data_IF_142990012936
#
_entry.id   IF_142990012936
#
_cell.length_a   1.000
_cell.length_b   1.000
_cell.length_c   1.000
_cell.angle_alpha   90.00
_cell.angle_beta   90.00
_cell.angle_gamma   90.00
#
_symmetry.space_group_name_H-M   'P 1'
#
loop_
_entity.id
_entity.type
_entity.pdbx_description
1 polymer ?
#
# COMPACT_ATOMS: atom_id res chain seq x y z
N UNK A 1 26.31 53.58 -0.21
CA UNK A 1 24.95 53.74 0.52
C UNK A 1 25.53 51.94 0.46
N UNK A 2 25.79 51.55 1.51
CA UNK A 2 25.47 49.41 1.75
C UNK A 2 24.44 49.32 1.89
N UNK A 3 23.80 48.03 1.41
CA UNK A 3 22.10 47.46 1.28
C UNK A 3 22.78 46.15 1.80
N UNK A 4 22.73 46.16 3.60
CA UNK A 4 22.87 45.02 4.14
C UNK A 4 21.81 43.82 3.53
N UNK A 5 21.54 43.24 3.40
CA UNK A 5 20.76 41.98 2.67
C UNK A 5 20.45 41.33 4.33
N UNK A 6 19.42 41.46 4.94
CA UNK A 6 19.37 40.13 6.38
C UNK A 6 18.90 38.90 5.43
N UNK A 7 19.55 37.60 5.53
CA UNK A 7 18.74 36.73 4.76
C UNK A 7 18.21 36.36 6.10
N UNK A 8 17.06 35.41 6.42
CA UNK A 8 16.58 34.82 6.97
C UNK A 8 16.38 33.71 6.93
N UNK A 9 17.49 32.61 7.65
CA UNK A 9 17.32 31.40 7.39
C UNK A 9 16.48 30.60 8.42
N UNK A 10 15.40 30.61 7.92
CA UNK A 10 14.06 29.73 8.10
C UNK A 10 14.71 28.36 8.69
N UNK A 11 15.17 27.68 9.95
CA UNK A 11 15.52 26.58 9.82
C UNK A 11 14.03 25.50 9.56
N UNK A 12 14.29 24.32 8.81
CA UNK A 12 13.87 23.45 8.75
C UNK A 12 12.78 22.82 9.57
N UNK A 13 11.69 22.99 9.62
CA UNK A 13 10.59 22.57 10.87
C UNK A 13 10.03 21.13 10.88
N UNK A 14 10.53 20.06 10.77
CA UNK A 14 9.95 18.80 10.64
C UNK A 14 8.83 18.76 12.00
N UNK A 15 7.86 18.15 11.00
CA UNK A 15 6.61 18.04 11.50
C UNK A 15 5.90 16.35 11.66
N UNK A 16 5.50 15.99 12.90
CA UNK A 16 5.34 14.67 13.36
C UNK A 16 3.81 14.75 13.80
N UNK A 17 3.26 13.16 13.57
CA UNK A 17 2.19 12.89 14.28
C UNK A 17 1.67 11.66 14.69
N UNK A 18 0.82 11.24 15.45
CA UNK A 18 0.84 10.03 16.32
C UNK A 18 -0.61 9.72 15.60
N UNK A 19 -0.86 8.52 15.01
CA UNK A 19 -2.67 8.08 15.21
C UNK A 19 -2.71 6.75 15.44
N UNK A 20 -4.18 6.81 15.61
CA UNK A 20 -4.77 5.52 15.86
C UNK A 20 -5.76 5.55 14.85
N UNK A 21 -6.01 4.29 14.34
CA UNK A 21 -6.75 3.71 12.81
C UNK A 21 -7.28 2.92 13.17
N UNK A 22 -8.96 2.44 12.50
CA UNK A 22 -9.57 1.41 12.48
C UNK A 22 -9.81 1.09 11.13
N UNK A 23 -9.34 -0.03 10.44
CA UNK A 23 -9.52 -0.83 9.32
C UNK A 23 -10.88 -1.16 9.39
N UNK A 24 -12.15 -0.93 8.89
CA UNK A 24 -13.64 -1.83 9.21
C UNK A 24 -13.39 -2.92 8.63
N UNK A 25 -14.51 -3.94 8.74
CA UNK A 25 -14.16 -5.36 7.38
C UNK A 25 -14.82 -4.95 6.29
N UNK A 26 -14.28 -5.62 5.31
CA UNK A 26 -14.65 -5.53 3.82
C UNK A 26 -13.14 -5.50 3.37
N UNK A 27 -13.15 -5.84 2.14
CA UNK A 27 -11.57 -5.71 1.40
C UNK A 27 -11.38 -5.11 0.47
N UNK A 28 -12.69 -4.11 0.35
CA UNK A 28 -12.87 -2.50 0.03
C UNK A 28 -12.32 -1.60 1.08
N UNK A 29 -12.41 -1.68 2.33
CA UNK A 29 -11.89 -0.43 3.39
C UNK A 29 -10.05 -0.35 3.65
N UNK A 30 -9.92 0.85 3.58
CA UNK A 30 -8.46 1.43 3.97
C UNK A 30 -8.79 2.58 4.75
N UNK A 31 -7.82 2.64 5.44
CA UNK A 31 -7.17 4.22 6.38
C UNK A 31 -6.37 5.22 5.59
N UNK A 32 -6.66 6.19 5.35
CA UNK A 32 -6.01 7.18 5.01
C UNK A 32 -5.42 8.52 5.49
N UNK A 33 -4.41 8.85 5.59
CA UNK A 33 -3.87 10.04 5.60
C UNK A 33 -3.20 10.63 4.86
N UNK A 34 -3.97 12.02 4.45
CA UNK A 34 -3.65 13.01 3.61
C UNK A 34 -2.16 14.23 3.95
N UNK A 35 -1.06 13.71 3.03
CA UNK A 35 -0.36 15.00 3.48
C UNK A 35 0.08 16.24 2.38
N UNK A 36 -0.09 17.12 2.65
CA UNK A 36 -0.16 18.52 2.02
C UNK A 36 1.79 19.32 1.67
N UNK A 37 2.65 18.66 0.77
CA UNK A 37 3.76 18.99 1.15
C UNK A 37 4.07 20.42 0.16
N UNK A 38 4.49 21.22 0.59
CA UNK A 38 5.15 22.48 -0.06
C UNK A 38 6.77 22.43 -0.44
N UNK A 39 7.45 21.52 -0.33
CA UNK A 39 9.00 21.68 -0.71
C UNK A 39 9.30 20.03 -0.61
N UNK A 40 10.12 19.45 -1.12
CA UNK A 40 10.96 18.11 -1.05
C UNK A 40 11.68 17.93 -0.28
N UNK A 41 11.80 16.51 0.30
CA UNK A 41 11.79 16.32 2.13
C UNK A 41 11.28 14.46 1.59
N UNK A 42 11.02 14.38 3.05
CA UNK A 42 10.93 12.96 3.09
C UNK A 42 9.88 12.34 3.81
N UNK A 43 9.20 11.40 4.04
CA UNK A 43 7.82 11.20 4.85
C UNK A 43 8.51 9.80 5.57
N UNK A 44 8.34 9.42 6.65
CA UNK A 44 9.05 8.09 7.33
C UNK A 44 8.12 7.97 8.55
N UNK A 45 8.19 6.94 8.95
CA UNK A 45 7.45 6.27 10.45
C UNK A 45 7.49 5.10 10.45
N UNK A 46 6.95 4.68 11.94
CA UNK A 46 6.43 3.12 11.98
C UNK A 46 4.75 2.88 12.15
N UNK A 47 4.23 2.20 12.01
CA UNK A 47 3.48 1.15 11.78
C UNK A 47 3.07 0.26 13.26
N UNK A 48 1.76 -0.29 13.68
CA UNK A 48 1.90 -1.61 14.41
C UNK A 48 -0.22 -1.82 14.66
N UNK A 49 -0.22 -3.17 14.26
CA UNK A 49 -1.12 -3.24 14.43
C UNK A 49 -1.16 -4.16 15.87
N UNK A 50 -2.44 -3.81 16.41
CA UNK A 50 -2.76 -3.96 17.67
C UNK A 50 -2.93 -5.48 17.78
N UNK A 51 -3.56 -6.78 16.90
CA UNK A 51 -3.99 -7.92 17.16
C UNK A 51 -3.04 -9.16 16.66
N UNK A 52 -1.75 -8.43 15.85
CA UNK A 52 -0.80 -9.17 15.27
C UNK A 52 -0.95 -9.37 13.72
N UNK A 53 -1.89 -9.34 13.32
CA UNK A 53 -2.40 -9.56 12.16
C UNK A 53 -1.46 -8.61 10.88
N UNK A 54 -1.59 -9.26 9.91
CA UNK A 54 -0.68 -8.01 9.03
C UNK A 54 -1.23 -7.27 8.34
N UNK A 55 -1.03 -5.94 8.14
CA UNK A 55 -1.48 -5.38 7.41
C UNK A 55 -0.65 -4.71 5.77
N UNK A 56 -0.69 -3.88 5.25
CA UNK A 56 -0.32 -3.82 3.61
C UNK A 56 -0.28 -1.70 3.92
N UNK A 57 0.70 -1.16 3.81
CA UNK A 57 0.45 -0.09 3.94
C UNK A 57 1.53 0.34 2.80
N UNK A 58 0.97 1.65 2.26
CA UNK A 58 1.37 2.36 0.48
C UNK A 58 1.77 3.83 1.01
N UNK A 59 2.63 4.05 0.32
CA UNK A 59 2.51 5.81 0.49
C UNK A 59 2.47 5.78 -1.44
N UNK A 60 1.80 6.72 -1.53
CA UNK A 60 1.18 7.43 -3.24
C UNK A 60 1.46 8.53 -3.47
N UNK A 61 1.75 9.17 -4.56
CA UNK A 61 1.51 10.77 -5.23
C UNK A 61 0.46 10.93 -5.48
N UNK A 62 -0.58 12.05 -5.90
CA UNK A 62 -1.44 12.28 -6.15
C UNK A 62 -1.46 11.10 -7.31
N UNK A 63 -1.22 11.28 -8.40
CA UNK A 63 -1.56 10.32 -9.51
C UNK A 63 -2.03 9.02 -9.20
N UNK A 64 -0.75 8.49 -8.57
CA UNK A 64 -0.94 6.97 -8.44
C UNK A 64 -1.70 6.48 -7.03
N UNK A 65 -2.24 7.74 -6.06
CA UNK A 65 -3.17 7.33 -5.42
C UNK A 65 -4.82 7.27 -6.08
N UNK A 66 -4.64 7.96 -7.44
CA UNK A 66 -5.78 8.23 -8.03
C UNK A 66 -6.04 6.92 -8.93
N UNK A 67 -5.15 6.61 -9.60
CA UNK A 67 -4.96 5.26 -9.96
C UNK A 67 -5.23 3.92 -9.23
N UNK A 68 -4.68 3.68 -7.88
CA UNK A 68 -5.39 2.70 -6.60
C UNK A 68 -6.66 3.17 -6.77
N UNK A 69 -7.40 4.04 -6.39
CA UNK A 69 -8.60 4.11 -6.38
C UNK A 69 -9.38 3.79 -7.41
N UNK A 70 -8.90 4.04 -8.47
CA UNK A 70 -9.75 3.15 -9.96
C UNK A 70 -9.21 1.67 -10.01
N UNK A 71 -8.83 1.29 -9.36
CA UNK A 71 -8.08 -0.12 -8.97
C UNK A 71 -7.06 -0.50 -10.59
N UNK A 72 -6.62 0.61 -10.70
CA UNK A 72 -5.69 0.47 -12.19
C UNK A 72 -4.41 -0.20 -11.97
N UNK A 73 -4.14 0.28 -10.98
CA UNK A 73 -2.26 -0.46 -10.03
C UNK A 73 -2.22 0.18 -8.79
N UNK A 74 -1.48 -0.71 -8.18
CA UNK A 74 -0.59 -1.11 -6.76
C UNK A 74 0.87 0.31 -6.75
N UNK A 75 0.68 0.45 -7.93
CA UNK A 75 2.19 1.14 -8.18
C UNK A 75 2.53 2.08 -7.00
N UNK A 76 3.21 2.01 -5.83
CA UNK A 76 3.71 3.11 -5.18
C UNK A 76 4.86 3.87 -4.83
N UNK A 77 5.32 5.03 -4.16
CA UNK A 77 6.34 5.49 -4.02
C UNK A 77 7.01 4.22 -2.78
N UNK A 78 6.55 3.45 -2.15
CA UNK A 78 6.94 2.89 -1.09
C UNK A 78 5.80 1.73 -1.37
N UNK A 79 5.80 0.65 -0.60
CA UNK A 79 4.73 -0.18 0.19
C UNK A 79 6.25 -1.34 0.85
N UNK A 80 5.34 -1.68 1.98
CA UNK A 80 5.56 -2.56 3.03
C UNK A 80 4.24 -3.36 3.62
N UNK A 81 4.68 -4.56 4.52
CA UNK A 81 3.59 -5.34 5.09
C UNK A 81 4.22 -6.14 5.98
N UNK A 82 3.15 -6.14 7.10
CA UNK A 82 3.56 -6.70 8.22
C UNK A 82 2.31 -6.58 9.39
N UNK A 83 2.62 -6.99 10.53
CA UNK A 83 2.20 -6.72 11.72
C UNK A 83 2.57 -5.26 12.42
N UNK A 84 3.72 -5.15 12.33
CA UNK A 84 4.73 -3.83 12.48
C UNK A 84 6.02 -3.84 11.53
N UNK A 85 6.29 -2.31 11.42
CA UNK A 85 7.52 -2.15 10.57
C UNK A 85 7.38 -0.58 10.64
N UNK A 86 8.73 -0.01 9.57
CA UNK A 86 9.11 1.19 9.90
C UNK A 86 8.67 1.59 7.86
N UNK A 87 8.50 2.77 7.82
CA UNK A 87 8.09 3.33 6.00
C UNK A 87 8.90 4.37 5.66
N UNK A 88 9.70 4.70 4.80
CA UNK A 88 10.29 6.06 4.48
C UNK A 88 10.34 6.23 3.01
N UNK A 89 9.73 7.02 2.06
CA UNK A 89 9.99 8.13 0.70
C UNK A 89 9.99 9.03 0.78
N UNK A 90 11.10 9.06 -0.26
CA UNK A 90 11.76 10.40 -0.46
C UNK A 90 10.36 11.24 -1.56
N UNK A 91 10.20 12.56 -0.96
CA UNK A 91 9.32 13.89 -1.49
C UNK A 91 10.39 14.34 -2.89
N UNK A 92 9.69 14.03 -3.86
CA UNK A 92 10.86 15.34 -5.02
C UNK A 92 10.14 16.69 -5.17
N UNK A 93 9.14 16.86 -5.46
CA UNK A 93 8.20 17.73 -5.80
C UNK A 93 7.14 18.43 -4.59
N UNK A 94 6.69 19.58 -4.76
CA UNK A 94 5.74 19.79 -3.78
C UNK A 94 4.40 19.15 -4.47
N UNK A 95 3.11 18.86 -3.52
CA UNK A 95 1.93 18.45 -3.72
C UNK A 95 1.63 17.69 -2.89
N UNK A 96 0.14 16.79 -3.20
CA UNK A 96 -0.25 15.81 -2.07
C UNK A 96 0.24 14.46 -2.19
N UNK A 97 0.40 13.70 -0.66
CA UNK A 97 1.06 12.63 -0.70
C UNK A 97 -0.09 11.64 0.13
N UNK A 98 -0.11 10.54 0.22
CA UNK A 98 -1.06 9.53 0.88
C UNK A 98 -0.77 8.34 1.83
N UNK A 99 -0.54 8.54 2.77
CA UNK A 99 -0.24 7.22 3.60
C UNK A 99 -1.32 6.18 3.37
N UNK A 100 -1.54 5.27 3.16
CA UNK A 100 -2.58 4.27 2.30
C UNK A 100 -2.51 2.87 3.67
N UNK A 101 -3.20 2.36 4.63
CA UNK A 101 -3.14 1.13 5.31
C UNK A 101 -4.25 0.43 4.78
N UNK A 102 -3.99 -0.84 4.67
CA UNK A 102 -5.43 -1.67 3.88
C UNK A 102 -5.10 -2.97 4.09
N UNK A 103 -6.35 -3.75 4.65
CA UNK A 103 -6.18 -5.18 5.01
C UNK A 103 -4.92 -6.19 4.31
N UNK A 104 -4.19 -6.44 5.30
CA UNK A 104 -3.54 -7.74 4.89
C UNK A 104 -4.31 -8.92 4.01
N UNK A 105 -4.20 -9.69 2.75
CA UNK A 105 -4.48 -10.34 2.17
C UNK A 105 -5.42 -11.01 2.86
N UNK A 106 -5.65 -11.74 4.16
CA UNK A 106 -6.27 -12.98 4.64
C UNK A 106 -6.50 -12.01 5.60
N UNK A 107 -7.26 -10.88 6.39
CA UNK A 107 -7.85 -10.43 7.68
C UNK A 107 -9.02 -9.19 7.04
N UNK A 108 -9.50 -9.70 5.77
CA UNK A 108 -10.32 -8.29 5.50
C UNK A 108 -12.14 -8.91 5.97
N UNK A 109 -12.02 -9.78 6.39
CA UNK A 109 -13.44 -10.07 7.45
C UNK A 109 -12.91 -10.08 8.85
N UNK A 110 -11.89 -9.38 9.52
CA UNK A 110 -11.85 -8.45 10.74
C UNK A 110 -11.82 -7.08 10.57
N UNK A 111 -12.04 -6.44 11.59
CA UNK A 111 -11.53 -4.84 11.89
C UNK A 111 -9.72 -5.20 12.62
N UNK A 112 -9.46 -4.03 11.47
CA UNK A 112 -7.68 -3.91 12.04
C UNK A 112 -7.43 -2.83 13.13
N UNK A 113 -7.09 -2.58 13.93
CA UNK A 113 -6.20 -1.51 14.52
C UNK A 113 -4.93 -0.87 14.63
N UNK A 114 -4.76 0.25 14.44
CA UNK A 114 -3.80 -0.05 13.66
C UNK A 114 -3.07 1.72 14.49
N UNK A 115 -1.91 1.32 14.93
CA UNK A 115 -1.13 2.80 15.66
C UNK A 115 -0.49 3.31 14.66
N UNK A 116 -0.21 4.42 14.05
CA UNK A 116 0.77 4.83 13.39
C UNK A 116 1.36 5.99 13.79
N UNK A 117 2.92 6.27 13.65
CA UNK A 117 3.05 7.30 14.12
C UNK A 117 4.02 7.70 12.49
N UNK A 118 4.63 9.10 12.01
CA UNK A 118 4.66 9.85 11.17
C UNK A 118 5.49 10.97 11.71
N UNK A 119 6.88 11.19 10.87
CA UNK A 119 7.53 12.35 10.33
C UNK A 119 7.90 13.21 9.28
N UNK A 120 7.37 14.49 8.98
CA UNK A 120 7.94 14.78 7.47
C UNK A 120 9.08 15.95 7.40
N UNK A 121 9.97 15.64 7.29
CA UNK A 121 11.83 16.02 6.75
C UNK A 121 11.04 17.16 5.72
N UNK A 122 11.22 18.46 6.13
CA UNK A 122 11.53 19.58 5.25
C UNK A 122 10.80 20.94 5.84
N UNK A 123 10.95 22.09 5.13
CA UNK A 123 10.25 23.40 5.34
C UNK A 123 8.94 23.57 4.80
N UNK A 124 8.46 23.11 5.69
CA UNK A 124 6.73 22.81 5.30
C UNK A 124 6.36 23.74 6.63
N UNK A 125 6.15 24.34 6.65
CA UNK A 125 4.99 25.92 7.42
C UNK A 125 4.04 25.63 7.43
N UNK A 126 3.12 24.73 6.93
CA UNK A 126 1.90 24.35 6.77
C UNK A 126 0.96 22.72 6.66
N UNK A 127 0.78 22.25 7.95
CA UNK A 127 0.01 21.02 7.09
C UNK A 127 -1.11 20.54 8.32
N UNK A 128 -2.73 20.63 8.43
CA UNK A 128 -3.48 19.98 9.45
C UNK A 128 -3.54 18.25 8.27
N UNK A 129 -2.40 17.45 8.98
CA UNK A 129 -2.43 15.95 8.65
C UNK A 129 -3.74 15.53 9.50
N UNK A 130 -5.09 15.94 8.99
CA UNK A 130 -6.34 15.07 9.04
C UNK A 130 -6.40 13.81 8.76
N UNK A 131 -6.08 13.01 9.30
CA UNK A 131 -6.45 11.28 8.74
C UNK A 131 -8.16 11.31 8.72
N UNK A 132 -8.45 10.90 7.65
CA UNK A 132 -9.76 10.40 7.30
C UNK A 132 -10.07 8.87 7.28
N UNK A 133 -10.66 7.96 7.66
CA UNK A 133 -11.27 6.81 7.14
C UNK A 133 -11.98 7.29 6.06
N UNK A 134 -11.59 6.68 5.05
CA UNK A 134 -12.71 6.75 3.96
C UNK A 134 -12.75 5.25 2.89
N UNK A 135 -14.67 5.15 2.43
CA UNK A 135 -14.70 4.18 1.96
C UNK A 135 -14.02 4.30 0.43
N UNK A 136 -13.46 3.51 0.18
CA UNK A 136 -12.91 3.14 -1.24
C UNK A 136 -13.90 2.20 -2.35
N UNK A 137 -14.36 2.72 -2.88
CA UNK A 137 -15.98 2.44 -3.93
C UNK A 137 -15.24 1.53 -4.62
N UNK A 138 -14.66 0.22 -4.36
CA UNK A 138 -14.94 -0.67 -4.89
C UNK A 138 -14.09 -1.12 -7.09
N UNK A 139 -13.52 -0.71 -7.14
CA UNK A 139 -12.17 -1.39 -8.05
C UNK A 139 -11.29 -1.97 -7.79
N UNK A 140 -10.53 -2.09 -6.91
CA UNK A 140 -9.49 -2.67 -6.36
C UNK A 140 -9.13 -4.42 -6.53
N UNK A 141 -10.80 -4.75 -6.04
CA UNK A 141 -11.22 -6.02 -6.60
C UNK A 141 -10.82 -6.38 -7.94
N UNK A 142 -11.51 -5.89 -8.68
CA UNK A 142 -11.43 -6.20 -10.81
C UNK A 142 -10.04 -6.12 -10.82
N UNK A 143 -9.14 -5.33 -10.58
CA UNK A 143 -7.60 -6.02 -10.66
C UNK A 143 -6.64 -6.94 -10.02
N UNK A 144 -7.00 -7.13 -8.66
CA UNK A 144 -6.70 -8.57 -8.00
C UNK A 144 -6.84 -9.34 -8.63
N UNK A 145 -8.23 -9.88 -8.56
CA UNK A 145 -9.27 -10.83 -9.43
C UNK A 145 -8.94 -11.16 -11.04
N UNK A 146 -8.51 -10.31 -11.89
CA UNK A 146 -7.68 -10.50 -12.81
C UNK A 146 -6.58 -10.79 -13.15
N UNK A 147 -5.63 -10.31 -12.12
CA UNK A 147 -4.26 -10.60 -11.78
C UNK A 147 -4.20 -11.79 -11.63
N UNK A 148 -4.74 -12.10 -10.33
CA UNK A 148 -5.08 -13.83 -10.14
C UNK A 148 -5.27 -14.73 -11.43
N UNK A 149 -6.17 -14.67 -11.80
CA UNK A 149 -7.35 -15.05 -12.92
C UNK A 149 -5.61 -15.20 -14.21
N UNK A 150 -4.93 -14.01 -14.79
CA UNK A 150 -4.32 -14.17 -15.34
C UNK A 150 -2.66 -14.37 -15.19
N UNK A 151 -2.52 -15.49 -13.65
CA UNK A 151 -1.85 -15.87 -13.00
C UNK A 151 -1.69 -17.32 -13.38
N UNK A 152 -3.23 -17.42 -13.34
CA UNK A 152 -3.67 -18.80 -13.13
C UNK A 152 -3.69 -19.51 -14.61
N UNK A 153 -2.47 -19.91 -15.61
CA UNK A 153 -2.80 -20.35 -16.39
C UNK A 153 -3.90 -21.67 -16.43
N UNK A 154 -4.97 -21.69 -17.19
CA UNK A 154 -5.75 -22.78 -17.12
C UNK A 154 -5.09 -23.83 -16.96
N UNK A 155 -5.52 -25.11 -16.09
CA UNK A 155 -4.72 -26.43 -16.24
C UNK A 155 -4.69 -27.12 -18.14
N UNK A 156 -4.17 -27.68 -18.39
CA UNK A 156 -3.74 -28.26 -19.71
C UNK A 156 -4.99 -28.81 -19.81
N UNK A 157 -5.81 -28.77 -20.63
CA UNK A 157 -6.26 -29.76 -20.91
C UNK A 157 -6.44 -31.10 -20.93
N UNK A 158 -7.01 -31.83 -20.69
CA UNK A 158 -6.65 -33.28 -20.31
C UNK A 158 -6.95 -34.10 -21.68
N UNK A 159 -6.73 -33.71 -22.33
CA UNK A 159 -6.89 -34.22 -24.39
C UNK A 159 -5.27 -34.24 -24.47
N UNK A 160 -4.16 -34.12 -24.51
CA UNK A 160 -3.35 -35.04 -25.28
C UNK A 160 -2.17 -35.21 -24.11
N UNK A 161 -2.69 -36.41 -23.39
CA UNK A 161 -1.82 -37.45 -22.94
C UNK A 161 -2.39 -39.30 -23.21
N UNK A 162 -1.66 -38.89 -24.42
CA UNK A 162 -1.95 -40.61 -25.24
C UNK A 162 -1.01 -41.45 -23.75
N UNK A 163 -2.32 -42.18 -23.25
CA UNK A 163 -1.59 -43.00 -22.28
C UNK A 163 -1.47 -44.29 -23.61
N UNK A 164 0.28 -44.58 -22.67
CA UNK A 164 1.04 -45.52 -23.03
C UNK A 164 0.54 -47.15 -22.72
N UNK A 165 -0.63 -47.39 -22.81
CA UNK A 165 -0.74 -48.85 -22.18
C UNK A 165 0.86 -50.05 -22.28
N UNK A 166 1.12 -50.57 -20.96
CA UNK A 166 2.31 -51.23 -20.85
C UNK A 166 1.89 -52.27 -20.76
N UNK A 167 2.29 -53.21 -21.89
CA UNK A 167 2.16 -54.60 -21.99
C UNK A 167 2.64 -55.56 -20.96
N UNK A 168 2.15 -55.87 -20.34
CA UNK A 168 2.02 -56.75 -19.44
C UNK A 168 2.28 -57.98 -19.46
N UNK A 169 3.45 -59.15 -19.54
CA UNK A 169 3.75 -60.05 -19.15
C UNK A 169 2.39 -61.47 -19.67
N UNK A 170 2.39 -62.61 -21.06
CA UNK A 170 2.37 -63.67 -21.06
C UNK A 170 1.69 -64.67 -20.20
N UNK A 171 0.95 -64.61 -20.59
CA UNK A 171 -0.14 -66.15 -20.23
C UNK A 171 -1.01 -66.89 -21.43
N UNK A 172 -0.62 -67.75 -22.06
CA UNK A 172 -2.15 -68.70 -22.01
C UNK A 172 -1.50 -70.04 -23.07
N UNK A 173 -2.27 -71.59 -22.47
CA UNK A 173 -1.56 -72.98 -22.85
C UNK A 173 -2.33 -72.67 -24.07
N UNK A 174 -2.35 -74.12 -25.03
CA UNK A 174 -2.09 -75.24 -25.43
C UNK A 174 -1.56 -75.49 -25.74
#
# INVERSE_FOLDING_TARGET
>A
MFIIGFYIVLPATTVSGDQAASINIGANHYYRITFNILKAGKISGTFSETSGNSITLYIFNQQQQTAYQSGQTTDSMFSTSGSTGSFSASVLSPGNYYLVLEHGASFTDQVQNVQVSWVLDGSNPALLGTGLAILATGLVLLFIGYRKMHRASPPPSATDVVMFDQPGKTSLSK
#
